data_IF_103357767203
#
_entry.id   IF_103357767203
#
_cell.length_a   1.000
_cell.length_b   1.000
_cell.length_c   1.000
_cell.angle_alpha   90.00
_cell.angle_beta   90.00
_cell.angle_gamma   90.00
#
_symmetry.space_group_name_H-M   'P 1'
#
loop_
_entity.id
_entity.type
_entity.pdbx_description
1 polymer ?
#
# COMPACT_ATOMS: atom_id res chain seq x y z
N UNK A 1 1.75 -12.71 -9.46
CA UNK A 1 3.13 -12.04 -9.28
C UNK A 1 4.59 -12.90 -9.64
N UNK A 2 5.75 -12.93 -10.15
CA UNK A 2 6.69 -13.89 -10.05
C UNK A 2 7.73 -13.84 -9.06
N UNK A 3 7.94 -12.96 -8.52
CA UNK A 3 8.86 -12.51 -7.45
C UNK A 3 8.96 -11.33 -6.07
N UNK A 4 7.73 -11.97 -5.41
CA UNK A 4 6.90 -11.02 -4.51
C UNK A 4 8.35 -10.87 -3.52
N UNK A 5 9.09 -11.81 -2.85
CA UNK A 5 10.39 -11.26 -2.48
C UNK A 5 11.27 -9.86 -2.92
N UNK A 6 11.26 -9.83 -3.81
CA UNK A 6 11.95 -8.09 -4.22
C UNK A 6 11.53 -6.91 -3.73
N UNK A 7 10.21 -7.19 -2.83
CA UNK A 7 9.37 -5.93 -2.63
C UNK A 7 9.13 -6.20 -1.05
N UNK A 8 9.78 -4.72 -0.22
CA UNK A 8 9.32 -4.36 0.92
C UNK A 8 7.87 -4.51 1.05
N UNK A 9 6.85 -5.20 1.89
CA UNK A 9 5.59 -4.93 2.03
C UNK A 9 5.57 -4.21 3.46
N UNK A 10 4.12 -3.72 3.61
CA UNK A 10 3.40 -3.47 4.88
C UNK A 10 1.88 -3.48 4.97
N UNK A 11 1.52 -3.91 6.04
CA UNK A 11 -0.40 -3.90 6.20
C UNK A 11 -0.88 -2.86 6.41
N UNK A 12 -1.54 -2.33 5.64
CA UNK A 12 -2.89 -1.17 6.46
C UNK A 12 -4.03 -1.14 6.12
N UNK A 13 -4.66 -0.56 7.28
CA UNK A 13 -5.85 0.03 6.90
C UNK A 13 -5.69 1.21 5.61
N UNK A 14 -6.42 1.00 4.66
CA UNK A 14 -6.59 1.80 3.42
C UNK A 14 -8.33 2.22 3.00
N UNK A 15 -8.00 3.64 2.28
CA UNK A 15 -9.45 4.50 2.27
C UNK A 15 -8.86 4.92 0.80
N UNK A 16 -9.96 5.02 -0.05
CA UNK A 16 -9.65 6.00 -1.29
C UNK A 16 -10.77 6.89 -0.83
N UNK A 17 -9.79 8.02 -1.08
CA UNK A 17 -11.01 9.34 -0.69
C UNK A 17 -11.58 9.56 -2.53
N UNK A 18 -13.25 9.79 -1.94
CA UNK A 18 -14.30 9.69 -3.25
C UNK A 18 -14.80 11.20 -3.40
N UNK A 19 -14.58 11.90 -2.77
CA UNK A 19 -14.78 13.23 -2.38
C UNK A 19 -14.18 14.09 -2.26
N UNK A 20 -14.68 15.96 -2.81
CA UNK A 20 -13.81 16.96 -2.73
C UNK A 20 -12.11 16.98 -3.73
N UNK A 21 -11.48 18.10 -3.60
CA UNK A 21 -10.39 17.75 -4.31
C UNK A 21 -9.37 17.04 -4.47
N UNK A 22 -9.23 16.12 -3.47
CA UNK A 22 -8.32 14.81 -3.46
C UNK A 22 -8.86 13.35 -4.01
N UNK A 23 -10.35 13.06 -4.46
CA UNK A 23 -11.02 12.22 -4.77
C UNK A 23 -9.78 11.34 -5.67
N UNK A 24 -9.63 10.47 -5.72
CA UNK A 24 -9.21 9.28 -6.70
C UNK A 24 -7.80 8.94 -4.97
N UNK A 25 -7.49 9.51 -4.27
CA UNK A 25 -6.13 9.67 -3.69
C UNK A 25 -6.50 8.54 -2.30
N UNK A 26 -5.53 7.56 -2.61
CA UNK A 26 -5.19 6.48 -1.49
C UNK A 26 -4.83 6.92 -0.42
N UNK A 27 -5.61 6.70 0.64
CA UNK A 27 -5.08 7.09 2.40
C UNK A 27 -4.61 5.85 2.76
N UNK A 28 -3.73 5.55 3.56
CA UNK A 28 -3.29 4.81 4.43
C UNK A 28 -2.81 5.24 5.75
N UNK A 29 -3.65 4.32 6.78
CA UNK A 29 -3.77 4.85 8.30
C UNK A 29 -2.71 3.86 9.28
N UNK A 30 -1.34 5.41 9.49
CA UNK A 30 -0.14 4.72 10.41
C UNK A 30 0.15 5.06 11.56
N UNK A 31 -1.51 5.54 12.55
CA UNK A 31 -0.78 6.05 13.67
C UNK A 31 -2.14 5.77 14.49
N UNK A 32 -2.00 4.85 15.24
CA UNK A 32 -3.24 4.08 16.16
C UNK A 32 -3.16 5.01 17.60
N UNK A 33 -2.79 5.72 17.99
CA UNK A 33 -2.67 6.45 19.46
C UNK A 33 -3.83 7.17 19.73
N UNK A 34 -4.07 8.29 18.79
CA UNK A 34 -4.80 9.32 18.90
C UNK A 34 -6.19 9.35 18.42
N UNK A 35 -6.54 8.61 17.27
CA UNK A 35 -8.04 8.27 16.27
C UNK A 35 -8.07 6.97 15.68
N UNK A 36 -8.88 6.52 16.53
CA UNK A 36 -9.21 4.78 16.17
C UNK A 36 -9.60 4.95 14.37
N UNK A 37 -8.74 4.23 13.56
CA UNK A 37 -9.10 4.25 11.67
C UNK A 37 -11.25 4.10 11.24
N UNK A 38 -11.58 3.41 12.34
CA UNK A 38 -12.49 2.60 11.83
C UNK A 38 -13.86 3.81 12.04
N UNK A 39 -13.68 5.25 12.57
CA UNK A 39 -14.34 6.19 12.86
C UNK A 39 -14.01 7.16 11.43
N UNK A 40 -12.66 6.86 10.69
CA UNK A 40 -12.51 7.53 9.32
C UNK A 40 -13.16 6.40 8.24
N UNK A 41 -13.88 5.58 8.46
CA UNK A 41 -14.19 4.81 7.31
C UNK A 41 -13.53 3.83 6.40
N UNK A 42 -12.15 3.62 7.44
CA UNK A 42 -10.98 2.65 7.05
C UNK A 42 -11.38 1.19 7.30
N UNK A 43 -11.30 0.30 6.42
CA UNK A 43 -11.51 -1.00 7.12
C UNK A 43 -10.13 -1.51 7.34
N UNK A 44 -10.64 -2.04 8.48
CA UNK A 44 -9.88 -2.11 9.92
C UNK A 44 -9.54 -3.64 9.65
N UNK A 45 -10.47 -4.35 9.50
CA UNK A 45 -10.83 -5.77 9.97
C UNK A 45 -10.05 -6.85 8.49
N UNK A 46 -9.57 -5.72 7.34
CA UNK A 46 -9.33 -6.22 6.20
C UNK A 46 -7.76 -5.03 5.43
N UNK A 47 -6.70 -5.01 6.11
CA UNK A 47 -6.41 -4.62 6.13
C UNK A 47 -5.41 -4.82 4.32
N UNK A 48 -4.99 -4.07 3.77
CA UNK A 48 -4.36 -3.84 2.66
C UNK A 48 -3.00 -3.80 2.73
N UNK A 49 -2.25 -5.55 1.87
CA UNK A 49 -0.64 -5.31 1.75
C UNK A 49 -0.35 -4.49 0.77
N UNK A 50 0.61 -3.28 1.11
CA UNK A 50 0.93 -2.18 0.25
C UNK A 50 2.77 -2.51 0.06
N UNK A 51 3.48 -2.46 -0.90
CA UNK A 51 4.56 -2.57 -1.18
C UNK A 51 5.07 -1.04 -0.66
N UNK A 52 5.80 -0.51 0.06
CA UNK A 52 6.47 0.47 0.32
C UNK A 52 7.81 0.73 0.14
N UNK A 53 8.70 -0.69 -0.21
CA UNK A 53 10.13 -0.40 -0.96
C UNK A 53 10.49 -2.01 -1.70
N UNK A 54 11.48 -1.68 -2.81
CA UNK A 54 11.68 -2.60 -3.86
C UNK A 54 13.43 -2.76 -3.82
N UNK A 55 13.69 -3.74 -4.24
CA UNK A 55 14.99 -4.30 -4.60
C UNK A 55 15.07 -3.56 -6.27
N UNK A 56 15.16 -2.63 -6.76
CA UNK A 56 15.10 -1.98 -8.24
C UNK A 56 16.07 -2.48 -8.92
N UNK A 57 17.25 -2.81 -8.74
CA UNK A 57 18.08 -3.37 -9.36
C UNK A 57 18.05 -5.07 -9.27
N UNK A 58 17.63 -5.56 -8.70
CA UNK A 58 17.09 -7.13 -8.72
C UNK A 58 15.86 -7.37 -9.91
N UNK A 59 14.84 -6.22 -9.90
CA UNK A 59 13.47 -5.66 -10.54
C UNK A 59 14.50 -5.61 -12.01
N UNK A 60 15.07 -5.01 -12.26
CA UNK A 60 15.58 -4.14 -13.35
C UNK A 60 16.05 -5.84 -14.13
N UNK A 61 16.88 -6.24 -13.47
CA UNK A 61 17.68 -7.61 -14.35
C UNK A 61 16.88 -8.79 -13.94
N UNK A 62 15.46 -8.52 -13.93
CA UNK A 62 14.54 -9.53 -14.04
C UNK A 62 13.14 -9.02 -15.07
N UNK A 63 13.29 -8.01 -15.08
CA UNK A 63 12.68 -7.33 -16.35
C UNK A 63 13.23 -7.66 -17.63
N UNK A 64 14.36 -7.47 -17.75
CA UNK A 64 15.65 -7.15 -18.63
C UNK A 64 15.94 -8.21 -19.22
N UNK A 65 15.34 -9.71 -18.22
CA UNK A 65 15.97 -11.48 -18.41
C UNK A 65 14.63 -12.04 -19.58
N UNK A 66 13.65 -11.03 -19.73
CA UNK A 66 11.60 -11.44 -20.19
C UNK A 66 12.04 -11.05 -21.36
N UNK A 67 12.46 -9.75 -21.87
CA UNK A 67 12.34 -9.16 -23.05
C UNK A 67 13.75 -9.41 -24.05
#
# INVERSE_FOLDING_TARGET
LLKPELFETKSYPVRVETQGMSSGKTWVWSRTGDFPPEHFGYNVEHPATIVVGADVDAVNEMTLSYV
#
